data_IF_144311310041
#
_entry.id   IF_144311310041
#
_cell.length_a   1.000
_cell.length_b   1.000
_cell.length_c   1.000
_cell.angle_alpha   90.00
_cell.angle_beta   90.00
_cell.angle_gamma   90.00
#
_symmetry.space_group_name_H-M   'P 1'
#
loop_
_entity.id
_entity.type
_entity.pdbx_description
1 polymer ?
#
# COMPACT_ATOMS: atom_id res chain seq x y z
N UNK A 1 44.61 -19.53 -23.10
CA UNK A 1 44.02 -18.48 -22.61
C UNK A 1 42.75 -18.04 -22.90
N UNK A 2 41.75 -18.93 -23.23
CA UNK A 2 40.42 -18.53 -23.90
C UNK A 2 39.57 -19.08 -22.96
N UNK A 3 39.43 -19.28 -22.26
CA UNK A 3 38.00 -20.36 -21.69
C UNK A 3 37.82 -19.32 -20.37
N UNK A 4 38.59 -18.68 -19.75
CA UNK A 4 38.07 -17.80 -18.56
C UNK A 4 37.18 -16.52 -18.52
N UNK A 5 37.33 -16.57 -19.94
CA UNK A 5 35.78 -15.10 -20.35
C UNK A 5 34.46 -15.96 -19.99
N UNK A 6 34.30 -17.07 -20.78
CA UNK A 6 33.12 -17.82 -20.21
C UNK A 6 32.20 -17.38 -19.27
N UNK A 7 32.83 -18.23 -18.20
CA UNK A 7 32.69 -18.35 -16.70
C UNK A 7 31.81 -17.22 -16.45
N UNK A 8 32.55 -16.01 -16.48
CA UNK A 8 32.35 -14.30 -16.18
C UNK A 8 30.88 -14.04 -16.27
N UNK A 9 30.53 -14.90 -18.05
CA UNK A 9 29.07 -14.39 -18.51
C UNK A 9 27.57 -15.13 -17.79
N UNK A 10 28.43 -16.20 -17.25
CA UNK A 10 26.81 -17.05 -16.89
C UNK A 10 26.51 -16.70 -14.97
N UNK A 11 28.02 -16.45 -14.51
CA UNK A 11 27.03 -15.57 -13.46
C UNK A 11 25.98 -14.52 -13.36
N UNK A 12 26.46 -13.47 -14.20
CA UNK A 12 25.53 -12.21 -14.05
C UNK A 12 23.91 -12.49 -14.38
N UNK A 13 23.53 -13.49 -15.27
CA UNK A 13 22.35 -14.04 -15.41
C UNK A 13 21.70 -14.73 -14.00
N UNK A 14 22.42 -15.23 -13.23
CA UNK A 14 21.92 -15.92 -11.75
C UNK A 14 21.26 -14.56 -10.69
N UNK A 15 21.69 -13.40 -10.63
CA UNK A 15 21.83 -12.41 -9.73
C UNK A 15 20.55 -11.86 -10.33
N UNK A 16 19.73 -11.35 -11.35
CA UNK A 16 18.88 -10.65 -12.18
C UNK A 16 17.43 -11.61 -11.57
N UNK A 17 17.54 -12.79 -11.48
CA UNK A 17 16.58 -13.74 -10.82
C UNK A 17 16.17 -13.50 -9.36
N UNK A 18 16.83 -13.02 -8.56
CA UNK A 18 16.70 -12.55 -7.06
C UNK A 18 15.84 -11.83 -6.42
N UNK A 19 15.58 -10.61 -7.23
CA UNK A 19 15.67 -9.49 -6.94
C UNK A 19 13.61 -9.84 -7.55
N UNK A 20 13.64 -10.22 -8.47
CA UNK A 20 12.29 -10.39 -9.23
C UNK A 20 11.49 -11.43 -8.04
N UNK A 21 11.78 -12.52 -7.61
CA UNK A 21 11.29 -13.15 -6.07
C UNK A 21 10.96 -12.51 -5.08
N UNK A 22 12.04 -11.56 -4.67
CA UNK A 22 11.81 -10.95 -3.42
C UNK A 22 10.80 -9.60 -3.65
N UNK A 23 10.57 -9.03 -4.45
CA UNK A 23 9.53 -7.89 -4.53
C UNK A 23 8.16 -8.87 -4.47
N UNK A 24 8.04 -10.02 -5.78
CA UNK A 24 6.85 -10.90 -5.18
C UNK A 24 6.73 -11.28 -4.20
N UNK A 25 7.76 -11.53 -3.35
CA UNK A 25 7.45 -12.23 -2.01
C UNK A 25 7.37 -11.05 -0.82
N UNK A 26 7.48 -9.50 -1.22
CA UNK A 26 6.65 -8.44 -0.77
C UNK A 26 5.88 -7.88 -0.93
N UNK A 27 4.90 -7.89 -2.49
CA UNK A 27 3.83 -7.56 -2.67
C UNK A 27 2.96 -8.72 -1.97
N UNK A 28 3.27 -9.92 -1.73
CA UNK A 28 2.44 -10.93 -1.11
C UNK A 28 2.17 -10.70 0.56
N UNK A 29 3.09 -10.23 1.08
CA UNK A 29 2.96 -10.06 2.29
C UNK A 29 2.24 -9.21 2.81
N UNK A 30 2.05 -7.52 2.08
CA UNK A 30 0.95 -6.79 2.08
C UNK A 30 -0.39 -7.18 1.79
N UNK A 31 -0.21 -7.87 0.51
CA UNK A 31 -1.83 -8.14 -0.01
C UNK A 31 -3.04 -8.23 1.33
N UNK A 32 -4.17 -7.97 0.72
CA UNK A 32 -5.34 -8.57 1.62
C UNK A 32 -6.28 -7.39 1.55
N UNK A 33 -7.33 -7.61 1.68
CA UNK A 33 -8.35 -6.24 1.68
C UNK A 33 -8.27 -5.83 3.12
N UNK A 34 -8.08 -4.32 3.55
CA UNK A 34 -8.72 -3.10 4.76
C UNK A 34 -9.68 -2.45 4.70
N UNK A 35 -9.93 -2.12 5.23
CA UNK A 35 -11.12 -1.52 6.16
C UNK A 35 -10.64 -0.44 7.05
N UNK A 36 -11.28 0.85 7.56
CA UNK A 36 -11.06 1.07 8.83
C UNK A 36 -11.97 2.80 8.44
N UNK A 37 -11.90 3.35 9.48
CA UNK A 37 -12.89 4.77 9.94
C UNK A 37 -11.42 5.71 10.19
N UNK A 38 -11.51 6.47 9.50
CA UNK A 38 -10.19 7.77 9.89
C UNK A 38 -10.75 8.62 10.42
N UNK A 39 -10.74 9.03 11.66
CA UNK A 39 -11.22 10.53 11.91
C UNK A 39 -10.16 11.77 11.93
N UNK A 40 -9.94 12.51 10.53
CA UNK A 40 -9.54 13.56 10.08
C UNK A 40 -9.76 15.19 11.07
N UNK A 41 -10.63 14.79 11.42
CA UNK A 41 -10.98 15.85 12.51
C UNK A 41 -12.47 15.59 13.62
N UNK A 42 -12.52 16.45 14.29
CA UNK A 42 -13.78 15.84 15.56
C UNK A 42 -14.73 16.00 14.76
N UNK A 43 -15.17 16.42 13.39
CA UNK A 43 -16.79 16.39 12.86
C UNK A 43 -16.87 15.98 11.30
N UNK A 44 -15.16 15.33 10.90
CA UNK A 44 -15.27 14.72 9.82
C UNK A 44 -14.55 13.09 9.99
N UNK A 45 -15.09 11.92 9.60
CA UNK A 45 -14.58 10.50 9.43
C UNK A 45 -15.16 10.64 8.57
N UNK A 46 -13.81 9.45 7.95
CA UNK A 46 -13.98 9.06 6.25
C UNK A 46 -13.56 7.62 6.38
N UNK A 47 -14.68 7.02 5.78
CA UNK A 47 -14.59 5.34 5.57
C UNK A 47 -13.25 5.06 4.32
N UNK A 48 -12.19 4.20 4.84
CA UNK A 48 -11.43 4.28 3.55
C UNK A 48 -11.21 2.60 3.30
N UNK A 49 -11.31 1.89 2.38
CA UNK A 49 -11.44 0.54 2.01
C UNK A 49 -10.19 0.56 0.96
N UNK A 50 -9.51 -0.49 1.21
CA UNK A 50 -7.90 -0.68 0.65
C UNK A 50 -7.92 -2.05 0.27
N UNK A 51 -7.72 -2.11 -1.08
CA UNK A 51 -7.35 -3.84 -1.71
C UNK A 51 -6.15 -3.80 -2.01
N UNK A 52 -5.01 -4.83 -1.79
CA UNK A 52 -3.66 -5.11 -2.28
C UNK A 52 -3.55 -5.93 -2.85
N UNK A 53 -3.44 -5.82 -4.17
CA UNK A 53 -3.34 -7.51 -4.91
C UNK A 53 -1.65 -7.84 -4.84
N UNK A 54 -1.34 -9.19 -4.56
CA UNK A 54 -0.04 -9.27 -4.49
C UNK A 54 0.85 -9.34 -5.99
N UNK A 55 0.04 -8.70 -6.67
CA UNK A 55 0.31 -8.63 -8.29
C UNK A 55 0.72 -7.31 -8.50
N UNK A 56 0.90 -6.47 -6.95
CA UNK A 56 1.66 -4.79 -7.22
C UNK A 56 0.20 -3.94 -7.76
N UNK A 57 -1.15 -4.21 -7.74
CA UNK A 57 -2.45 -3.36 -8.05
C UNK A 57 -3.11 -2.94 -6.85
N UNK A 58 -3.75 -1.98 -6.73
CA UNK A 58 -4.37 -1.80 -5.31
C UNK A 58 -5.95 -1.55 -6.30
N UNK A 59 -6.68 -1.55 -4.74
CA UNK A 59 -8.53 -0.70 -5.31
C UNK A 59 -8.39 0.38 -4.24
N UNK A 60 -8.85 1.26 -4.18
CA UNK A 60 -9.36 2.29 -2.66
C UNK A 60 -10.49 2.97 -3.21
N UNK A 61 -11.40 2.64 -1.82
CA UNK A 61 -12.50 3.51 -2.22
C UNK A 61 -12.70 4.51 -0.58
N UNK A 62 -13.16 5.51 -0.88
CA UNK A 62 -13.52 6.74 0.06
C UNK A 62 -14.19 7.88 -0.64
N UNK A 63 -14.37 8.27 0.59
CA UNK A 63 -15.43 10.24 0.52
C UNK A 63 -13.99 11.17 -0.05
N UNK A 64 -14.48 11.59 -0.88
CA UNK A 64 -13.85 12.78 -1.36
C UNK A 64 -13.33 13.85 -0.01
N UNK A 65 -12.29 14.01 -0.11
CA UNK A 65 -11.64 14.62 0.67
C UNK A 65 -11.99 16.15 0.48
N UNK A 66 -12.74 16.72 -0.45
CA UNK A 66 -12.73 18.35 -1.13
C UNK A 66 -14.40 18.54 -0.76
N UNK A 67 -14.99 17.77 0.16
CA UNK A 67 -16.34 17.79 1.14
C UNK A 67 -17.70 17.65 0.00
N UNK A 68 -17.16 16.73 -1.19
CA UNK A 68 -18.49 16.80 -1.77
C UNK A 68 -19.14 15.18 -1.47
N UNK A 69 -20.26 15.22 -1.71
CA UNK A 69 -20.53 13.62 -1.20
C UNK A 69 -20.19 12.60 -2.52
N UNK A 70 -19.15 13.01 -3.36
CA UNK A 70 -18.61 11.75 -4.02
C UNK A 70 -17.85 11.01 -3.27
N UNK A 71 -17.71 9.42 -3.75
CA UNK A 71 -16.92 8.55 -4.01
C UNK A 71 -16.04 8.54 -4.60
N UNK A 72 -14.87 8.26 -4.33
CA UNK A 72 -13.71 8.23 -4.72
C UNK A 72 -13.25 7.23 -4.83
N UNK A 73 -13.65 5.94 -6.10
CA UNK A 73 -12.91 4.95 -6.57
C UNK A 73 -11.54 4.68 -7.83
N UNK A 74 -10.47 4.35 -7.01
CA UNK A 74 -9.38 4.58 -7.68
C UNK A 74 -8.94 2.93 -7.66
N UNK A 75 -8.35 2.74 -9.02
CA UNK A 75 -7.08 1.73 -9.00
C UNK A 75 -6.19 1.91 -9.56
N UNK A 76 -5.30 1.53 -9.53
CA UNK A 76 -3.53 2.02 -9.89
C UNK A 76 -2.58 0.78 -9.38
N UNK A 77 -1.23 1.24 -9.60
CA UNK A 77 -0.35 0.30 -8.82
C UNK A 77 0.51 0.71 -7.61
N UNK A 78 1.16 -0.11 -6.61
CA UNK A 78 1.59 0.25 -5.49
C UNK A 78 2.96 -0.54 -5.64
N UNK A 79 3.74 0.50 -4.43
CA UNK A 79 4.91 -0.50 -4.61
C UNK A 79 5.52 -0.63 -2.95
N UNK A 80 6.28 -1.25 -2.30
CA UNK A 80 6.63 -1.98 -1.38
C UNK A 80 8.06 -1.65 -0.73
N UNK A 81 8.01 -0.34 0.07
CA UNK A 81 9.62 -0.25 0.16
C UNK A 81 9.83 -0.61 2.44
N UNK A 82 10.67 -2.11 2.54
CA UNK A 82 10.53 -2.70 3.46
C UNK A 82 8.81 -3.13 3.90
N UNK A 83 8.21 -2.24 5.06
CA UNK A 83 7.27 -2.51 5.66
C UNK A 83 6.04 -0.99 5.21
N UNK A 84 6.57 -0.39 4.23
CA UNK A 84 5.64 0.56 3.46
C UNK A 84 5.51 0.37 1.88
N UNK A 85 4.48 0.71 1.98
CA UNK A 85 3.45 0.95 1.05
C UNK A 85 3.12 2.09 0.58
N UNK A 86 3.57 2.17 -0.97
CA UNK A 86 3.05 3.28 -1.59
C UNK A 86 2.07 3.45 -2.77
N UNK A 87 1.02 4.38 -2.81
CA UNK A 87 0.05 3.80 -3.89
C UNK A 87 0.77 5.14 -4.99
N UNK A 88 0.89 4.72 -6.09
CA UNK A 88 1.11 5.56 -6.95
C UNK A 88 -0.25 5.95 -7.54
N UNK A 89 -1.06 6.89 -6.88
CA UNK A 89 -2.21 7.58 -7.16
C UNK A 89 -2.10 9.04 -7.69
N UNK A 90 -3.08 9.50 -8.45
CA UNK A 90 -3.63 10.94 -8.83
C UNK A 90 -3.56 11.89 -7.77
N UNK A 91 -4.95 11.00 -7.13
CA UNK A 91 -5.47 11.79 -5.92
C UNK A 91 -4.09 12.62 -4.26
N UNK A 92 -4.91 13.49 -4.05
CA UNK A 92 -4.51 13.98 -3.11
C UNK A 92 -4.80 12.36 -1.75
N UNK A 93 -4.11 12.40 -0.88
CA UNK A 93 -4.53 11.63 0.66
C UNK A 93 -4.21 10.39 -0.10
N UNK A 94 -4.50 9.59 1.29
CA UNK A 94 -3.98 8.24 1.56
C UNK A 94 -3.09 7.55 0.35
N UNK A 95 -2.20 8.25 0.08
CA UNK A 95 -0.91 7.73 -0.34
C UNK A 95 0.27 6.48 0.12
N UNK A 96 0.29 7.16 1.55
CA UNK A 96 1.45 6.38 2.44
C UNK A 96 0.44 4.88 3.82
N UNK A 97 1.43 3.83 3.14
CA UNK A 97 0.96 2.94 4.19
C UNK A 97 2.03 2.23 5.16
N UNK A 98 1.81 2.20 6.25
CA UNK A 98 3.08 1.26 6.74
C UNK A 98 2.38 -0.02 7.38
N UNK A 99 2.87 -1.20 7.13
CA UNK A 99 2.70 -2.03 7.27
C UNK A 99 2.58 -2.77 9.07
N UNK A 100 1.85 -2.97 10.03
CA UNK A 100 2.04 -2.98 11.53
C UNK A 100 1.41 -4.30 11.66
N UNK A 101 1.91 -5.16 12.39
CA UNK A 101 0.91 -6.67 12.02
C UNK A 101 0.34 -6.99 10.87
N UNK A 102 -0.55 -7.34 11.20
CA UNK A 102 -2.13 -7.49 10.04
C UNK A 102 -3.09 -6.22 9.61
N UNK A 103 -2.67 -4.94 10.45
CA UNK A 103 -3.19 -3.69 9.98
C UNK A 103 -2.07 -2.91 9.14
N UNK A 104 -2.71 -2.12 8.78
CA UNK A 104 -1.89 -0.64 7.87
C UNK A 104 -2.28 0.47 8.57
N UNK A 105 -1.09 0.81 9.35
CA UNK A 105 -1.13 1.97 9.54
C UNK A 105 -1.20 3.39 8.47
N UNK A 106 -1.88 4.25 8.17
CA UNK A 106 -2.19 5.48 7.63
C UNK A 106 -1.39 6.63 7.97
N UNK A 107 -0.73 7.31 6.79
CA UNK A 107 -0.01 8.62 7.48
C UNK A 107 0.18 9.25 5.94
N UNK A 108 0.13 10.74 5.67
CA UNK A 108 0.65 11.62 5.86
C UNK A 108 2.25 11.90 4.96
N UNK A 109 2.47 12.80 3.72
CA UNK A 109 3.90 13.32 3.54
C UNK A 109 4.61 13.22 4.40
N UNK A 110 4.46 13.84 5.54
CA UNK A 110 4.64 13.81 7.11
C UNK A 110 5.30 13.18 7.23
N UNK A 111 4.80 11.68 7.04
CA UNK A 111 5.07 10.61 7.79
C UNK A 111 4.41 10.77 9.31
N UNK A 112 3.16 11.10 9.23
CA UNK A 112 2.03 11.88 10.11
C UNK A 112 0.99 11.40 10.10
N UNK A 113 0.38 10.43 11.39
CA UNK A 113 -0.76 10.02 11.33
C UNK A 113 -2.34 10.91 10.35
N UNK A 114 -2.79 10.68 9.46
CA UNK A 114 -4.06 11.54 8.64
C UNK A 114 -4.68 12.36 10.54
N UNK A 115 -4.31 12.85 11.10
CA UNK A 115 -5.61 13.42 12.32
C UNK A 115 -4.53 14.40 12.87
N UNK A 116 -5.28 15.43 13.39
CA UNK A 116 -5.06 16.47 14.56
C UNK A 116 -4.80 15.94 16.11
N UNK A 117 -5.40 14.54 16.24
CA UNK A 117 -5.44 14.02 17.75
C UNK A 117 -4.93 12.92 18.17
N UNK A 118 -4.79 12.81 19.69
CA UNK A 118 -3.92 11.47 19.54
C UNK A 118 -4.76 10.57 19.94
N UNK A 119 -5.72 10.39 19.61
CA UNK A 119 -6.58 9.16 20.62
C UNK A 119 -7.73 8.83 19.27
N UNK A 120 -7.57 8.87 17.44
CA UNK A 120 -8.27 8.61 17.08
C UNK A 120 -7.73 7.36 16.21
N UNK A 121 -8.43 6.70 15.40
CA UNK A 121 -8.26 5.74 14.10
C UNK A 121 -7.19 5.73 13.05
N UNK A 122 -6.25 5.09 13.22
CA UNK A 122 -5.13 5.33 12.01
C UNK A 122 -4.88 4.18 11.34
N UNK A 123 -5.54 3.19 11.64
CA UNK A 123 -5.28 1.73 10.98
C UNK A 123 -6.48 1.19 10.33
N UNK A 124 -5.95 1.02 9.12
CA UNK A 124 -7.09 -0.30 8.58
C UNK A 124 -6.72 -1.54 8.90
N UNK A 125 -7.71 -2.21 9.63
CA UNK A 125 -7.61 -3.77 9.89
C UNK A 125 -8.09 -4.31 8.69
N UNK A 126 -7.73 -5.80 8.92
CA UNK A 126 -8.23 -6.37 7.68
C UNK A 126 -9.70 -6.64 7.44
N UNK A 127 -10.19 -6.41 6.33
CA UNK A 127 -11.69 -6.64 6.02
C UNK A 127 -12.08 -7.86 6.01
N UNK A 128 -12.51 -8.34 7.08
CA UNK A 128 -12.89 -10.30 7.32
C UNK A 128 -14.64 -9.88 6.36
N UNK A 129 -14.88 -9.07 5.99
CA UNK A 129 -16.48 -9.25 5.55
C UNK A 129 -16.37 -9.05 3.84
N UNK A 130 -15.07 -8.68 3.11
CA UNK A 130 -14.32 -8.46 1.77
C UNK A 130 -15.10 -9.05 1.12
N UNK A 131 -16.45 -9.41 0.74
CA UNK A 131 -16.84 -9.23 -0.50
C UNK A 131 -15.96 -8.76 -1.77
N UNK A 132 -15.22 -9.49 -2.61
CA UNK A 132 -14.56 -9.21 -3.50
C UNK A 132 -15.61 -8.13 -4.07
N UNK A 133 -14.88 -6.94 -4.35
CA UNK A 133 -15.91 -5.89 -5.21
C UNK A 133 -15.94 -6.31 -6.52
#
# INVERSE_FOLDING_TARGET
MRTFIYIGLLSLSLISCGEAVNEQKDLAAVAGSYYGVLSLNPETEIDLKLELSSNGFYKIVHPSLMGSDQLVRESGVFMVKGDEVELARLQKGFRYFKKMGDQLFVYNLFHQPYTSFSDSAFYLQPDTDAKAF
#
